data_IF_777889762781
#
_entry.id   IF_777889762781
#
_cell.length_a   1.000
_cell.length_b   1.000
_cell.length_c   1.000
_cell.angle_alpha   90.00
_cell.angle_beta   90.00
_cell.angle_gamma   90.00
#
_symmetry.space_group_name_H-M   'P 1'
#
loop_
_entity.id
_entity.type
_entity.pdbx_description
1 polymer ?
#
# COMPACT_ATOMS: atom_id res chain seq x y z
N UNK A 1 15.27 21.81 24.32
CA UNK A 1 15.91 21.08 24.55
C UNK A 1 15.97 20.35 26.12
N UNK A 2 15.59 19.32 25.97
CA UNK A 2 15.72 18.37 27.21
C UNK A 2 17.24 18.96 27.80
N UNK A 3 16.83 18.56 29.80
CA UNK A 3 18.16 19.12 30.44
C UNK A 3 19.49 17.92 30.09
N UNK A 4 19.24 16.66 29.79
CA UNK A 4 19.97 15.87 29.82
C UNK A 4 20.55 16.26 27.98
N UNK A 5 19.90 16.34 27.03
CA UNK A 5 20.57 16.59 25.95
C UNK A 5 21.46 17.96 26.17
N UNK A 6 21.35 18.68 27.10
CA UNK A 6 22.29 20.05 26.80
C UNK A 6 23.62 19.77 27.67
N UNK A 7 23.61 18.61 28.68
CA UNK A 7 24.52 18.10 29.35
C UNK A 7 25.63 17.54 28.47
N UNK A 8 24.66 16.57 27.66
CA UNK A 8 25.48 15.53 26.64
C UNK A 8 26.38 16.78 26.14
N UNK A 9 25.45 17.45 25.41
CA UNK A 9 26.27 18.72 24.37
C UNK A 9 27.51 19.58 25.44
N UNK A 10 27.39 19.75 26.25
CA UNK A 10 28.39 20.33 26.82
C UNK A 10 29.62 19.59 27.10
N UNK A 11 29.18 18.49 27.62
CA UNK A 11 30.27 17.40 28.25
C UNK A 11 30.83 17.19 26.65
N UNK A 12 30.35 16.96 25.46
CA UNK A 12 30.81 16.47 24.04
C UNK A 12 31.87 17.66 24.24
N UNK A 13 31.57 19.20 23.68
CA UNK A 13 32.07 20.39 23.61
C UNK A 13 33.61 20.09 24.88
N UNK A 14 33.43 19.62 25.78
CA UNK A 14 34.99 19.60 26.46
C UNK A 14 35.57 19.06 26.18
N UNK A 15 35.15 17.40 26.12
CA UNK A 15 35.47 16.22 24.90
C UNK A 15 36.66 16.46 24.25
N UNK A 16 35.82 17.73 22.96
CA UNK A 16 36.27 18.08 22.03
C UNK A 16 37.56 18.67 22.06
N UNK A 17 37.65 19.89 22.68
CA UNK A 17 38.38 20.76 23.25
C UNK A 17 39.85 20.67 24.35
N UNK A 18 39.44 19.15 24.87
CA UNK A 18 40.23 19.05 26.28
C UNK A 18 41.09 17.76 25.82
N UNK A 19 42.09 17.39 25.61
CA UNK A 19 43.09 16.31 25.42
C UNK A 19 43.09 15.62 26.43
N UNK A 20 42.39 16.03 28.10
CA UNK A 20 42.64 15.13 29.37
C UNK A 20 41.38 14.09 29.10
N UNK A 21 40.80 14.12 28.28
CA UNK A 21 39.18 13.27 27.86
C UNK A 21 39.53 12.38 27.09
N UNK A 22 39.11 11.24 27.01
CA UNK A 22 39.10 9.90 25.57
C UNK A 22 37.73 9.53 25.38
N UNK A 23 36.81 10.01 26.18
CA UNK A 23 35.57 9.35 25.60
C UNK A 23 34.08 9.67 26.67
N UNK A 24 33.20 9.91 26.10
CA UNK A 24 31.61 10.17 27.10
C UNK A 24 31.71 8.76 27.49
N UNK A 25 31.54 8.56 28.82
CA UNK A 25 30.00 7.55 29.19
C UNK A 25 28.71 8.00 29.82
N UNK A 26 28.16 7.32 30.22
CA UNK A 26 26.74 7.55 30.78
C UNK A 26 26.35 6.68 32.04
N UNK A 27 26.34 7.39 33.32
CA UNK A 27 26.17 6.47 34.46
C UNK A 27 24.39 6.01 34.65
N UNK A 28 24.30 4.66 35.00
CA UNK A 28 23.07 4.59 35.04
C UNK A 28 23.09 3.24 35.98
N UNK A 29 22.36 3.36 37.00
CA UNK A 29 22.00 2.55 38.29
C UNK A 29 20.62 2.63 38.98
N UNK A 30 20.74 2.05 40.08
CA UNK A 30 19.41 2.51 41.55
C UNK A 30 19.15 3.70 41.53
N UNK A 31 20.43 4.94 41.44
CA UNK A 31 20.39 5.98 42.21
C UNK A 31 20.44 7.19 41.20
N UNK A 32 20.65 6.85 39.87
CA UNK A 32 20.99 7.77 38.98
C UNK A 32 20.39 7.24 37.36
N UNK A 33 19.48 7.41 37.27
CA UNK A 33 19.05 7.03 36.09
C UNK A 33 19.91 7.47 34.01
N UNK A 34 20.33 8.32 34.04
CA UNK A 34 21.48 8.16 33.50
C UNK A 34 21.76 10.50 33.73
N UNK A 35 22.97 9.81 34.12
CA UNK A 35 24.45 11.07 33.96
C UNK A 35 25.26 10.93 32.85
N UNK A 36 25.52 11.79 31.75
CA UNK A 36 27.00 11.92 30.99
C UNK A 36 27.93 12.05 31.91
N UNK A 37 28.92 11.60 31.97
CA UNK A 37 30.37 11.45 32.27
C UNK A 37 31.66 11.88 31.09
N UNK A 38 32.85 12.28 31.46
CA UNK A 38 34.02 12.26 30.92
C UNK A 38 34.54 11.14 31.84
N UNK A 39 35.59 10.54 30.65
CA UNK A 39 35.95 9.27 30.76
C UNK A 39 37.67 9.56 30.50
N UNK A 40 38.51 9.27 31.08
CA UNK A 40 40.31 9.90 31.13
C UNK A 40 40.61 8.71 29.58
N UNK A 41 40.20 7.92 29.91
CA UNK A 41 40.54 6.57 29.18
C UNK A 41 39.39 5.77 28.33
N UNK A 42 39.33 5.38 27.08
CA UNK A 42 39.10 4.41 26.42
C UNK A 42 38.35 3.37 27.13
N UNK A 43 37.66 3.14 27.36
CA UNK A 43 37.02 1.68 27.72
C UNK A 43 36.61 0.74 26.65
N UNK A 44 36.80 -0.24 26.12
CA UNK A 44 36.16 -1.45 24.77
C UNK A 44 35.02 -2.13 25.47
N UNK A 45 35.23 -2.30 27.19
CA UNK A 45 33.86 -2.61 27.37
C UNK A 45 33.56 -1.72 28.99
N UNK A 46 32.00 -1.77 28.57
CA UNK A 46 30.76 -0.99 29.59
C UNK A 46 31.13 -1.51 30.73
N UNK A 47 32.18 -0.67 31.80
CA UNK A 47 31.86 -1.14 33.32
C UNK A 47 30.86 -0.74 33.97
N UNK A 48 29.93 -1.74 35.23
CA UNK A 48 28.91 -1.44 35.78
C UNK A 48 29.74 -0.31 36.86
N UNK A 49 28.80 0.78 36.74
CA UNK A 49 27.96 1.55 36.68
C UNK A 49 27.47 2.41 34.97
N UNK A 50 28.67 2.48 33.97
CA UNK A 50 29.21 3.16 33.14
C UNK A 50 28.50 2.25 31.78
N UNK A 51 27.44 3.05 31.14
CA UNK A 51 27.56 2.49 29.29
C UNK A 51 27.80 3.47 28.79
N UNK A 52 28.72 2.62 27.61
CA UNK A 52 29.71 3.97 26.66
C UNK A 52 28.53 4.03 25.35
N UNK A 53 27.35 3.64 25.22
CA UNK A 53 26.79 4.16 24.31
C UNK A 53 25.56 4.91 24.97
N UNK A 54 25.42 6.18 23.76
CA UNK A 54 24.60 7.45 24.20
C UNK A 54 22.99 6.73 24.37
N UNK A 55 21.78 7.45 25.02
CA UNK A 55 20.70 6.97 25.23
C UNK A 55 20.44 7.82 23.59
N UNK A 56 19.39 6.98 23.05
CA UNK A 56 18.99 8.06 21.96
C UNK A 56 17.15 8.16 22.01
N UNK A 57 16.24 9.23 21.63
CA UNK A 57 14.61 9.27 21.49
C UNK A 57 14.10 9.35 22.68
N UNK A 58 14.26 8.75 23.76
CA UNK A 58 13.99 9.10 25.50
C UNK A 58 14.17 10.23 26.23
N UNK A 59 13.26 10.57 26.75
CA UNK A 59 13.13 11.96 27.48
C UNK A 59 13.82 11.92 29.23
N UNK A 60 13.56 10.64 29.41
CA UNK A 60 14.22 10.26 30.44
C UNK A 60 14.92 8.69 30.83
N UNK A 61 15.94 8.08 30.29
CA UNK A 61 16.17 7.08 29.55
C UNK A 61 17.40 6.70 31.36
N UNK A 62 16.84 5.41 31.47
CA UNK A 62 17.96 4.77 32.08
C UNK A 62 18.16 3.50 31.55
N UNK A 63 19.23 2.86 31.97
CA UNK A 63 19.53 1.44 31.14
C UNK A 63 19.33 0.54 32.22
N UNK A 64 18.82 -0.54 31.29
CA UNK A 64 18.56 -2.16 31.82
C UNK A 64 19.06 -2.61 31.65
N UNK A 65 20.05 -2.97 33.00
CA UNK A 65 21.65 -4.07 32.94
C UNK A 65 21.15 -5.56 32.50
N UNK A 66 19.89 -5.95 32.62
CA UNK A 66 19.52 -7.48 32.04
C UNK A 66 19.04 -7.46 30.65
N UNK A 67 18.29 -6.28 30.23
CA UNK A 67 18.57 -6.20 28.89
C UNK A 67 19.38 -5.18 27.90
N UNK A 68 20.32 -5.01 28.38
CA UNK A 68 21.57 -4.48 28.02
C UNK A 68 21.14 -3.42 26.81
N UNK A 69 20.14 -2.23 26.99
CA UNK A 69 19.54 -1.40 26.24
C UNK A 69 19.29 -0.07 27.20
N UNK A 70 18.78 0.80 26.76
CA UNK A 70 18.58 2.10 27.13
C UNK A 70 16.45 2.17 27.27
N UNK A 71 16.04 2.33 28.10
CA UNK A 71 14.53 2.51 28.43
C UNK A 71 13.65 3.84 28.82
N UNK A 72 12.66 4.09 28.75
CA UNK A 72 11.97 5.24 29.03
C UNK A 72 11.66 5.05 30.71
N UNK A 73 12.24 5.98 31.61
CA UNK A 73 11.92 5.75 32.57
C UNK A 73 11.23 6.99 33.24
N UNK A 74 10.36 7.91 32.60
CA UNK A 74 9.32 8.94 32.62
C UNK A 74 8.08 8.46 32.83
N UNK A 75 7.54 8.01 33.92
CA UNK A 75 6.12 7.44 34.06
C UNK A 75 4.68 8.35 33.11
N UNK A 76 5.66 9.61 33.27
CA UNK A 76 4.02 10.79 32.40
C UNK A 76 4.96 10.04 30.57
N UNK A 77 5.90 9.99 30.42
CA UNK A 77 6.13 9.74 29.21
C UNK A 77 5.60 8.55 28.41
N UNK A 78 5.39 7.77 29.40
CA UNK A 78 5.00 6.00 29.23
C UNK A 78 3.60 5.98 28.96
N UNK A 79 2.86 7.11 29.82
CA UNK A 79 1.63 7.28 29.79
C UNK A 79 1.10 8.04 28.66
N UNK A 80 1.79 9.25 27.78
CA UNK A 80 1.74 9.58 26.56
C UNK A 80 2.02 8.85 25.43
N UNK A 81 3.39 8.21 25.31
CA UNK A 81 3.16 6.99 24.43
C UNK A 81 2.05 6.06 24.20
N UNK A 82 1.35 5.47 25.37
CA UNK A 82 0.18 4.63 25.17
C UNK A 82 -0.98 5.23 25.06
N UNK A 83 -1.26 6.36 25.15
CA UNK A 83 -1.91 7.36 24.64
C UNK A 83 -1.75 7.74 23.12
N UNK A 84 -1.00 8.55 22.72
CA UNK A 84 -0.79 7.98 21.30
C UNK A 84 -0.86 6.92 20.61
N UNK A 85 -0.51 5.80 21.19
CA UNK A 85 -0.69 4.21 20.43
C UNK A 85 -2.02 3.79 20.74
N UNK A 86 -3.12 4.50 21.72
CA UNK A 86 -4.64 4.12 21.85
C UNK A 86 -5.00 5.30 20.37
N UNK A 87 -5.02 6.47 20.34
CA UNK A 87 -5.09 7.15 19.20
C UNK A 87 -5.04 6.65 17.82
N UNK A 88 -4.02 6.37 17.74
CA UNK A 88 -3.47 5.65 16.11
C UNK A 88 -4.11 4.15 16.37
N UNK A 89 -4.93 3.11 17.27
CA UNK A 89 -5.25 2.27 17.15
C UNK A 89 -6.50 2.78 16.74
N UNK A 90 -7.29 3.73 17.37
CA UNK A 90 -8.89 4.06 17.10
C UNK A 90 -8.72 4.58 15.71
N UNK A 91 -7.81 5.54 15.16
CA UNK A 91 -8.17 6.03 13.98
C UNK A 91 -7.96 4.57 12.50
N UNK A 92 -6.73 3.65 13.27
CA UNK A 92 -6.56 2.65 11.84
C UNK A 92 -7.92 1.99 12.06
N UNK A 93 -8.44 1.64 13.39
CA UNK A 93 -10.24 0.78 13.66
C UNK A 93 -10.67 1.81 12.82
N UNK A 94 -11.15 3.19 12.23
CA UNK A 94 -12.12 3.73 11.97
C UNK A 94 -11.72 3.75 10.56
N UNK A 95 -10.52 3.90 10.09
CA UNK A 95 -10.06 3.34 8.39
C UNK A 95 -10.33 2.75 8.11
N UNK A 96 -10.09 1.34 8.66
CA UNK A 96 -10.38 0.20 8.20
C UNK A 96 -12.21 -0.16 8.09
N UNK A 97 -12.74 0.41 9.05
CA UNK A 97 -14.28 0.18 8.93
C UNK A 97 -14.77 0.99 7.65
N UNK A 98 -14.15 2.15 7.22
CA UNK A 98 -14.40 2.84 6.32
C UNK A 98 -14.25 2.03 4.93
N UNK A 99 -13.23 1.62 4.71
CA UNK A 99 -11.89 0.65 3.99
C UNK A 99 -13.27 -0.80 3.40
N UNK A 100 -13.65 -1.12 4.63
CA UNK A 100 -14.71 -2.41 4.62
C UNK A 100 -16.07 -2.11 3.98
N UNK A 101 -16.38 -0.77 4.50
CA UNK A 101 -17.83 -0.39 3.71
C UNK A 101 -17.55 -0.02 2.23
N UNK A 102 -16.81 1.11 1.68
CA UNK A 102 -15.81 0.82 0.58
C UNK A 102 -15.69 -0.52 -0.24
N UNK A 103 -15.39 -1.55 0.16
CA UNK A 103 -15.47 -2.74 -0.57
C UNK A 103 -16.95 -3.09 -0.73
N UNK A 104 -17.35 -3.25 0.43
CA UNK A 104 -18.87 -3.90 -0.19
C UNK A 104 -19.34 -2.83 -1.23
N UNK A 105 -19.63 -1.46 -0.86
CA UNK A 105 -20.19 -0.98 -2.06
C UNK A 105 -19.72 -0.97 -3.63
N UNK A 106 -18.11 -0.80 -3.49
CA UNK A 106 -17.75 -1.33 -5.14
C UNK A 106 -18.25 -2.88 -5.40
N UNK A 107 -18.12 -3.62 -4.55
CA UNK A 107 -18.48 -5.19 -4.75
C UNK A 107 -20.19 -5.38 -5.28
N UNK A 108 -21.00 -4.60 -4.45
CA UNK A 108 -22.26 -4.33 -4.95
C UNK A 108 -22.61 -3.51 -6.62
N UNK A 109 -21.65 -2.82 -6.66
CA UNK A 109 -21.49 -1.77 -7.81
C UNK A 109 -21.05 -3.12 -8.65
N UNK A 110 -20.37 -4.00 -8.83
CA UNK A 110 -19.21 -4.32 -9.71
C UNK A 110 -20.53 -5.61 -10.17
N UNK A 111 -21.12 -6.15 -9.24
CA UNK A 111 -22.36 -7.35 -9.54
C UNK A 111 -23.44 -6.78 -10.25
N UNK A 112 -23.61 -5.53 -10.20
CA UNK A 112 -25.15 -4.95 -10.96
C UNK A 112 -24.87 -4.68 -11.96
N UNK A 113 -23.38 -4.08 -12.19
CA UNK A 113 -22.45 -4.09 -13.71
C UNK A 113 -22.61 -5.06 -14.22
N UNK A 114 -21.85 -6.03 -13.73
CA UNK A 114 -21.68 -7.71 -14.65
C UNK A 114 -23.43 -7.69 -14.97
N UNK A 115 -24.58 -7.91 -14.38
CA UNK A 115 -25.69 -8.28 -14.21
C UNK A 115 -26.50 -7.65 -15.81
N UNK A 116 -25.88 -6.10 -16.01
CA UNK A 116 -26.74 -5.43 -17.08
C UNK A 116 -26.03 -5.72 -18.17
N UNK A 117 -24.41 -6.28 -18.02
CA UNK A 117 -23.55 -6.27 -19.09
C UNK A 117 -24.62 -7.98 -19.62
N UNK A 118 -24.23 -8.59 -18.75
CA UNK A 118 -25.43 -10.09 -18.93
C UNK A 118 -26.04 -9.97 -19.90
N UNK A 119 -27.38 -8.83 -19.95
CA UNK A 119 -28.58 -9.05 -20.11
C UNK A 119 -28.49 -8.23 -21.16
N UNK A 120 -27.41 -7.43 -21.48
CA UNK A 120 -27.34 -6.27 -22.66
C UNK A 120 -26.84 -7.45 -23.53
N UNK A 121 -26.20 -8.00 -23.28
CA UNK A 121 -25.64 -9.56 -24.62
C UNK A 121 -26.49 -10.05 -24.96
N UNK A 122 -27.28 -10.49 -23.59
CA UNK A 122 -28.28 -11.51 -24.42
C UNK A 122 -29.22 -11.02 -24.95
N UNK A 123 -29.98 -9.85 -25.09
CA UNK A 123 -30.82 -9.01 -25.48
C UNK A 123 -30.10 -8.92 -27.32
N UNK A 124 -28.75 -8.24 -27.61
CA UNK A 124 -27.97 -8.61 -28.54
C UNK A 124 -28.28 -9.65 -29.44
N UNK A 125 -28.00 -10.97 -28.62
CA UNK A 125 -27.79 -12.30 -29.50
C UNK A 125 -29.46 -12.55 -29.82
N UNK A 126 -30.14 -12.03 -28.96
CA UNK A 126 -31.96 -12.42 -29.32
C UNK A 126 -31.82 -11.40 -30.92
N UNK A 127 -32.04 -10.27 -30.75
CA UNK A 127 -31.97 -9.10 -31.71
C UNK A 127 -31.45 -9.69 -32.96
N UNK A 128 -30.16 -10.47 -32.82
CA UNK A 128 -29.27 -10.78 -34.24
C UNK A 128 -29.96 -12.07 -34.50
N UNK A 129 -30.48 -12.81 -34.04
CA UNK A 129 -31.12 -14.33 -34.28
C UNK A 129 -32.64 -13.75 -35.05
N UNK A 130 -33.09 -12.89 -34.77
CA UNK A 130 -34.25 -12.42 -35.27
C UNK A 130 -34.11 -11.97 -36.73
N UNK A 131 -32.88 -11.01 -36.68
CA UNK A 131 -32.45 -10.38 -37.93
C UNK A 131 -32.09 -11.35 -38.73
N UNK A 132 -31.35 -12.75 -38.58
CA UNK A 132 -30.88 -13.56 -39.37
C UNK A 132 -32.05 -14.34 -39.55
N UNK A 133 -33.12 -14.76 -38.84
CA UNK A 133 -34.51 -15.32 -38.91
C UNK A 133 -35.12 -14.57 -40.13
N UNK A 134 -35.42 -13.36 -40.38
CA UNK A 134 -35.81 -12.22 -41.27
C UNK A 134 -35.18 -12.23 -42.61
N UNK A 135 -33.75 -12.33 -42.69
CA UNK A 135 -33.16 -12.23 -43.77
C UNK A 135 -33.08 -13.87 -44.60
N UNK A 136 -32.51 -15.00 -43.60
CA UNK A 136 -33.11 -15.88 -44.23
C UNK A 136 -33.86 -16.16 -45.62
N UNK A 137 -35.61 -15.95 -45.47
CA UNK A 137 -36.28 -16.03 -46.25
C UNK A 137 -36.00 -15.36 -48.01
N UNK A 138 -35.01 -14.27 -47.46
CA UNK A 138 -35.00 -13.15 -48.26
C UNK A 138 -33.40 -13.43 -49.22
N UNK A 139 -33.00 -14.20 -48.80
CA UNK A 139 -31.68 -15.33 -49.16
C UNK A 139 -32.13 -16.38 -50.07
N UNK A 140 -32.98 -16.87 -49.50
CA UNK A 140 -33.99 -18.10 -50.35
C UNK A 140 -34.35 -17.81 -51.13
N UNK A 141 -35.16 -16.36 -51.47
CA UNK A 141 -36.01 -16.44 -52.72
C UNK A 141 -34.81 -16.24 -53.55
N UNK A 142 -34.52 -17.09 -55.01
CA UNK A 142 -34.26 -17.08 -56.18
C UNK A 142 -34.44 -16.18 -57.09
N UNK A 143 -33.39 -15.83 -57.98
CA UNK A 143 -34.06 -14.63 -58.87
C UNK A 143 -35.14 -15.27 -59.76
N UNK A 144 -36.03 -14.82 -60.21
CA UNK A 144 -37.06 -15.35 -61.26
C UNK A 144 -36.15 -14.31 -62.37
N UNK A 145 -36.11 -15.61 -63.62
CA UNK A 145 -35.76 -14.81 -64.78
C UNK A 145 -36.80 -14.78 -65.61
N UNK A 146 -37.03 -13.67 -66.27
CA UNK A 146 -38.17 -13.65 -67.42
C UNK A 146 -37.74 -14.07 -68.02
N UNK A 147 -38.86 -14.46 -68.72
CA UNK A 147 -39.50 -15.57 -69.68
C UNK A 147 -40.06 -14.92 -71.16
N UNK A 148 -38.24 -15.22 -71.91
CA UNK A 148 -38.94 -14.01 -73.84
C UNK A 148 -39.69 -15.13 -74.10
N UNK A 149 -40.41 -14.17 -75.12
CA UNK A 149 -41.17 -15.24 -76.18
C UNK A 149 -40.02 -15.94 -77.70
N UNK A 150 -40.50 -16.73 -78.18
CA UNK A 150 -39.44 -17.55 -78.95
C UNK A 150 -40.38 -17.13 -80.33
N UNK A 151 -39.03 -16.69 -80.84
CA UNK A 151 -39.69 -16.58 -82.68
C UNK A 151 -39.06 -17.73 -83.55
N UNK A 152 -40.14 -17.87 -84.54
CA UNK A 152 -39.25 -18.90 -85.67
C UNK A 152 -38.47 -18.51 -86.44
N UNK A 153 -37.54 -18.99 -86.74
CA UNK A 153 -37.02 -19.10 -87.88
C UNK A 153 -37.04 -19.71 -89.02
N UNK A 154 -37.47 -19.06 -90.27
CA UNK A 154 -37.60 -19.14 -91.78
C UNK A 154 -36.56 -19.16 -92.65
N UNK A 155 -35.84 -19.86 -93.52
CA UNK A 155 -35.61 -19.95 -94.44
C UNK A 155 -35.09 -21.38 -95.18
N UNK A 156 -35.25 -22.14 -95.51
CA UNK A 156 -35.43 -22.46 -97.39
C UNK A 156 -33.62 -23.09 -97.68
N UNK A 157 -33.98 -24.33 -98.03
CA UNK A 157 -33.33 -25.22 -99.63
C UNK A 157 -32.53 -24.68 -100.72
N UNK A 158 -31.90 -25.14 -101.05
CA UNK A 158 -31.09 -25.55 -102.19
C UNK A 158 -29.87 -25.64 -102.00
N UNK A 159 -29.14 -26.50 -102.29
CA UNK A 159 -28.80 -27.49 -103.65
C UNK A 159 -27.51 -27.44 -104.12
N UNK A 160 -26.44 -28.69 -104.59
CA UNK A 160 -25.74 -29.21 -105.43
C UNK A 160 -24.71 -28.09 -105.39
N UNK A 161 -23.57 -28.52 -105.34
CA UNK A 161 -22.53 -29.53 -106.45
C UNK A 161 -21.28 -30.39 -106.01
#
# INVERSE_FOLDING_TARGET
>A
MTDLEQQIQDKQKLLDENGMWQQMGYLSNDEIDCEPILLFKKHDVAPFPIVLEAPTGLKCPKYDWNQYKWVENDPNSQGAQITALKEQLDTTKQTLTAVQEQQNSVSKETSGALDKIQATQEKQAEATAQLLQMLAPILASKPSVPNIPNVPTSNTNGGAN
#
